data_IF_187210578798
#
_entry.id   IF_187210578798
#
_cell.length_a   1.000
_cell.length_b   1.000
_cell.length_c   1.000
_cell.angle_alpha   90.00
_cell.angle_beta   90.00
_cell.angle_gamma   90.00
#
_symmetry.space_group_name_H-M   'P 1'
#
loop_
_entity.id
_entity.type
_entity.pdbx_description
1 polymer ?
#
# COMPACT_ATOMS: atom_id res chain seq x y z
N UNK A 1 -57.45 -30.13 15.45
CA UNK A 1 -57.09 -30.38 14.14
C UNK A 1 -55.84 -28.90 13.75
N UNK A 2 -54.91 -29.59 13.45
CA UNK A 2 -53.42 -28.58 12.62
C UNK A 2 -53.21 -27.12 13.12
N UNK A 3 -51.85 -26.86 12.83
CA UNK A 3 -50.35 -27.73 12.57
C UNK A 3 -49.47 -25.96 13.11
N UNK A 4 -48.20 -26.87 13.60
CA UNK A 4 -46.81 -26.81 12.98
C UNK A 4 -46.68 -24.70 12.41
N UNK A 5 -45.96 -24.20 13.81
CA UNK A 5 -43.99 -24.21 13.23
C UNK A 5 -43.85 -23.35 12.56
N UNK A 6 -43.48 -22.18 12.83
CA UNK A 6 -42.42 -20.87 12.31
C UNK A 6 -41.54 -20.39 13.18
N UNK A 7 -40.40 -21.80 13.37
CA UNK A 7 -39.24 -21.72 13.48
C UNK A 7 -38.32 -20.38 12.41
N UNK A 8 -37.85 -19.55 12.89
CA UNK A 8 -37.64 -18.67 11.43
C UNK A 8 -35.98 -18.62 12.51
N UNK A 9 -35.17 -19.34 11.03
CA UNK A 9 -33.95 -19.59 10.48
C UNK A 9 -33.04 -18.45 11.29
N UNK A 10 -32.81 -18.75 12.90
CA UNK A 10 -31.69 -17.66 12.93
C UNK A 10 -30.19 -17.87 12.82
N UNK A 11 -29.83 -19.08 12.33
CA UNK A 11 -28.97 -19.70 12.63
C UNK A 11 -27.70 -19.14 11.31
N UNK A 12 -28.48 -18.31 10.65
CA UNK A 12 -27.43 -17.33 9.25
C UNK A 12 -26.75 -16.60 10.21
N UNK A 13 -27.38 -15.80 10.82
CA UNK A 13 -27.19 -14.54 11.44
C UNK A 13 -25.63 -14.12 11.87
N UNK A 14 -25.38 -15.18 13.01
CA UNK A 14 -24.32 -15.56 14.48
C UNK A 14 -23.30 -16.02 13.59
N UNK A 15 -23.49 -16.93 12.76
CA UNK A 15 -22.29 -17.44 12.03
C UNK A 15 -21.66 -16.48 11.06
N UNK A 16 -22.24 -15.05 10.80
CA UNK A 16 -21.84 -14.06 10.43
C UNK A 16 -20.99 -13.33 10.68
N UNK A 17 -21.78 -13.23 11.99
CA UNK A 17 -20.96 -11.92 13.70
C UNK A 17 -19.86 -12.08 13.58
N UNK A 18 -19.77 -13.45 14.01
CA UNK A 18 -18.44 -13.92 14.64
C UNK A 18 -17.20 -14.10 13.64
N UNK A 19 -17.42 -14.39 12.20
CA UNK A 19 -16.08 -14.23 11.63
C UNK A 19 -16.24 -12.90 11.18
N UNK A 20 -16.98 -11.79 10.82
CA UNK A 20 -16.51 -10.56 10.68
C UNK A 20 -15.89 -10.16 12.41
N UNK A 21 -16.46 -10.09 13.30
CA UNK A 21 -15.40 -9.92 14.46
C UNK A 21 -14.08 -10.35 14.72
N UNK A 22 -13.43 -11.61 14.07
CA UNK A 22 -12.53 -12.30 13.68
C UNK A 22 -11.73 -11.56 13.29
N UNK A 23 -12.26 -11.29 11.57
CA UNK A 23 -11.54 -10.85 10.68
C UNK A 23 -11.05 -9.16 11.10
N UNK A 24 -12.05 -8.11 11.90
CA UNK A 24 -12.29 -6.73 12.31
C UNK A 24 -10.56 -6.91 13.19
N UNK A 25 -10.70 -7.72 14.30
CA UNK A 25 -9.71 -8.02 15.04
C UNK A 25 -8.24 -7.71 14.55
N UNK A 26 -8.08 -9.01 13.60
CA UNK A 26 -7.02 -9.25 12.73
C UNK A 26 -6.49 -8.00 12.32
N UNK A 27 -7.60 -7.55 11.46
CA UNK A 27 -7.19 -6.41 10.77
C UNK A 27 -6.78 -5.33 11.75
N UNK A 28 -7.32 -4.99 12.95
CA UNK A 28 -6.65 -4.00 13.46
C UNK A 28 -5.20 -4.53 13.94
N UNK A 29 -5.10 -5.59 14.16
CA UNK A 29 -3.92 -6.08 14.92
C UNK A 29 -2.74 -5.32 13.97
N UNK A 30 -3.14 -5.57 12.60
CA UNK A 30 -1.85 -5.51 11.54
C UNK A 30 -1.79 -3.98 11.09
N UNK A 31 -3.08 -3.59 11.38
CA UNK A 31 -2.97 -2.01 11.42
C UNK A 31 -1.86 -1.51 12.44
N UNK A 32 -2.39 -1.58 13.84
CA UNK A 32 -1.85 -1.15 14.90
C UNK A 32 0.30 -1.93 14.51
N UNK A 33 0.36 -3.10 13.86
CA UNK A 33 1.60 -3.50 13.84
C UNK A 33 2.32 -2.24 12.58
N UNK A 34 1.65 -1.99 11.45
CA UNK A 34 2.31 -1.55 10.25
C UNK A 34 2.10 -0.06 10.75
N UNK A 35 1.49 0.53 12.06
CA UNK A 35 1.61 1.86 12.02
C UNK A 35 2.83 1.94 13.62
N UNK A 36 2.92 0.85 14.42
CA UNK A 36 4.02 0.89 14.99
C UNK A 36 5.33 0.91 14.57
N UNK A 37 6.29 1.14 15.52
CA UNK A 37 8.04 1.50 15.06
C UNK A 37 8.65 0.71 14.12
N UNK A 38 8.20 0.56 12.49
CA UNK A 38 8.94 -0.34 11.13
C UNK A 38 8.64 -0.15 9.67
N UNK A 39 7.26 -0.13 9.81
CA UNK A 39 6.83 -0.23 8.36
C UNK A 39 7.26 1.43 7.58
N UNK A 40 6.50 2.26 8.29
CA UNK A 40 5.56 3.50 7.98
C UNK A 40 7.23 4.42 7.87
N UNK A 41 8.07 4.49 9.01
CA UNK A 41 9.31 4.82 8.98
C UNK A 41 10.11 4.12 7.87
N UNK A 42 10.68 3.32 7.87
CA UNK A 42 11.22 2.36 6.68
C UNK A 42 10.94 2.88 5.37
N UNK A 43 9.66 3.45 5.08
CA UNK A 43 9.20 4.16 3.99
C UNK A 43 10.10 5.42 3.47
N UNK A 44 10.09 6.00 4.57
CA UNK A 44 11.25 7.19 4.30
C UNK A 44 12.70 7.13 4.15
N UNK A 45 13.11 5.46 4.61
CA UNK A 45 14.40 5.06 4.39
C UNK A 45 14.70 4.84 2.88
N UNK A 46 13.81 5.05 1.89
CA UNK A 46 13.77 3.94 0.26
C UNK A 46 14.83 5.08 -0.11
N UNK A 47 15.83 4.75 -0.59
CA UNK A 47 16.56 5.42 -2.25
C UNK A 47 15.77 5.50 -3.08
N UNK A 48 14.76 6.42 -3.43
CA UNK A 48 13.97 6.28 -4.23
C UNK A 48 14.51 7.01 -5.63
N UNK A 49 15.85 7.74 -5.22
CA UNK A 49 16.43 8.15 -7.05
C UNK A 49 16.77 7.84 -7.94
N UNK A 50 17.07 6.40 -7.64
CA UNK A 50 18.03 5.64 -9.08
C UNK A 50 16.68 5.42 -9.49
N UNK A 51 15.65 4.72 -9.03
CA UNK A 51 14.07 4.15 -9.61
C UNK A 51 13.32 5.57 -10.26
N UNK A 52 13.38 6.61 -10.18
CA UNK A 52 11.97 7.86 -9.97
C UNK A 52 13.04 8.61 -10.47
N UNK A 53 14.52 8.95 -11.21
CA UNK A 53 15.38 10.24 -11.52
C UNK A 53 14.66 9.86 -13.06
N UNK A 54 14.60 8.64 -13.71
CA UNK A 54 14.10 8.66 -15.51
C UNK A 54 12.82 9.13 -15.12
N UNK A 55 11.91 8.70 -14.58
CA UNK A 55 10.70 8.94 -14.26
C UNK A 55 10.32 10.87 -14.52
N UNK A 56 11.41 11.12 -13.49
CA UNK A 56 11.22 13.09 -13.16
C UNK A 56 11.40 13.17 -14.48
N UNK A 57 12.64 12.96 -14.74
CA UNK A 57 13.98 13.62 -15.83
C UNK A 57 12.79 14.04 -16.98
N UNK A 58 11.48 13.32 -17.46
CA UNK A 58 10.90 13.03 -18.51
C UNK A 58 9.54 14.16 -18.12
N UNK A 59 9.27 14.47 -16.63
CA UNK A 59 8.31 15.22 -16.75
C UNK A 59 8.55 16.54 -15.92
N UNK A 60 9.92 16.94 -15.72
CA UNK A 60 10.59 18.34 -15.71
C UNK A 60 10.24 19.17 -16.63
N UNK A 61 10.91 18.66 -17.59
CA UNK A 61 11.48 18.83 -19.26
C UNK A 61 9.78 19.58 -19.65
N UNK A 62 8.60 18.41 -19.44
CA UNK A 62 7.08 19.25 -19.70
C UNK A 62 6.74 20.51 -18.73
N UNK A 63 7.16 20.42 -17.38
CA UNK A 63 6.95 21.36 -16.64
C UNK A 63 8.09 22.81 -16.64
N UNK A 64 8.72 22.48 -17.83
CA UNK A 64 10.26 23.44 -18.18
C UNK A 64 10.95 24.13 -17.01
N UNK A 65 11.54 22.62 -16.51
CA UNK A 65 12.34 23.20 -15.14
C UNK A 65 13.57 22.12 -15.97
N UNK A 66 14.70 22.85 -15.78
CA UNK A 66 15.46 22.60 -16.72
C UNK A 66 16.74 21.20 -16.63
N UNK A 67 16.65 20.84 -17.48
CA UNK A 67 17.44 19.60 -17.66
C UNK A 67 18.68 19.07 -16.97
N UNK A 68 19.11 20.44 -16.70
CA UNK A 68 20.92 19.43 -16.41
C UNK A 68 20.40 19.79 -14.19
N UNK A 69 19.15 19.44 -13.93
CA UNK A 69 19.22 20.00 -12.58
C UNK A 69 19.18 18.73 -11.77
N UNK A 70 20.69 18.62 -10.84
CA UNK A 70 20.65 17.86 -9.50
C UNK A 70 19.79 17.75 -9.08
N UNK A 71 18.67 16.73 -8.99
CA UNK A 71 17.85 17.00 -8.50
C UNK A 71 17.70 15.88 -7.12
N UNK A 72 16.94 16.02 -5.92
CA UNK A 72 16.92 14.69 -5.42
C UNK A 72 15.21 14.61 -4.86
N UNK A 73 15.67 12.78 -4.89
CA UNK A 73 14.17 12.37 -4.27
C UNK A 73 13.98 11.93 -3.13
N UNK A 74 12.95 12.02 -2.80
CA UNK A 74 12.83 11.52 -1.21
C UNK A 74 11.09 11.31 -1.21
N UNK A 75 10.53 10.34 -0.17
CA UNK A 75 9.54 9.87 0.47
C UNK A 75 9.23 10.86 1.31
N UNK A 76 8.02 11.30 1.51
CA UNK A 76 7.88 12.31 2.73
C UNK A 76 6.37 11.70 3.55
N UNK A 77 6.23 11.69 4.68
CA UNK A 77 5.19 11.87 5.52
C UNK A 77 4.14 10.54 4.98
N UNK A 78 4.89 9.57 5.01
CA UNK A 78 3.85 8.41 5.09
C UNK A 78 2.35 8.36 5.98
N UNK A 79 1.83 7.70 5.09
CA UNK A 79 0.38 7.74 6.25
C UNK A 79 -0.16 6.62 6.12
N UNK A 80 -0.59 5.74 6.61
CA UNK A 80 -1.68 4.57 6.62
C UNK A 80 -3.36 4.45 6.38
N UNK A 81 -3.96 4.51 5.35
CA UNK A 81 -5.36 5.39 5.22
C UNK A 81 -6.24 3.82 6.40
N UNK A 82 -6.06 2.47 5.65
CA UNK A 82 -6.62 1.16 5.56
C UNK A 82 -5.89 0.47 5.34
N UNK A 83 -6.08 -1.18 6.35
CA UNK A 83 -5.55 -2.21 6.07
C UNK A 83 -6.84 -2.93 5.75
N UNK A 84 -6.66 -3.98 4.85
CA UNK A 84 -7.91 -4.75 4.94
C UNK A 84 -7.45 -6.14 4.55
N UNK A 85 -7.83 -7.25 4.69
CA UNK A 85 -7.51 -8.70 4.54
C UNK A 85 -9.13 -9.25 3.36
N UNK A 86 -8.49 -9.65 2.35
CA UNK A 86 -9.68 -10.52 1.61
C UNK A 86 -9.34 -11.39 1.38
N UNK A 87 -10.48 -12.47 1.54
CA UNK A 87 -10.09 -14.42 0.95
C UNK A 87 -9.83 -14.11 -0.59
N UNK A 88 -8.47 -14.79 -1.48
CA UNK A 88 -8.72 -15.87 -2.08
C UNK A 88 -8.83 -16.97 -2.26
N UNK A 89 -8.91 -16.93 -3.78
CA UNK A 89 -9.50 -18.37 -4.08
C UNK A 89 -8.00 -19.71 -3.30
N UNK A 90 -8.49 -20.56 -2.59
CA UNK A 90 -7.45 -22.15 -2.62
C UNK A 90 -6.38 -21.48 -1.43
N UNK A 91 -6.41 -21.20 -0.38
CA UNK A 91 -5.80 -20.75 1.00
C UNK A 91 -5.26 -19.81 0.97
N UNK A 92 -5.60 -19.02 0.11
CA UNK A 92 -4.91 -17.33 -0.79
C UNK A 92 -5.70 -16.65 0.31
N UNK A 93 -4.81 -15.11 0.67
CA UNK A 93 -5.48 -14.20 1.43
C UNK A 93 -4.61 -12.93 0.62
N UNK A 94 -5.45 -11.92 0.13
CA UNK A 94 -5.15 -10.21 -0.36
C UNK A 94 -4.58 -9.56 0.96
N UNK A 95 -3.91 -9.42 1.06
CA UNK A 95 -3.74 -8.09 1.91
C UNK A 95 -3.73 -6.94 1.42
N UNK A 96 -4.32 -5.60 1.76
CA UNK A 96 -4.41 -4.49 1.01
C UNK A 96 -4.05 -3.73 1.86
N UNK A 97 -2.72 -2.74 1.92
CA UNK A 97 -2.47 -1.57 2.56
C UNK A 97 -2.34 -0.07 1.61
N UNK A 98 -3.48 0.00 2.53
CA UNK A 98 -3.92 1.47 1.41
C UNK A 98 -2.83 2.72 2.13
N UNK A 99 -1.94 3.68 1.40
CA UNK A 99 -1.06 4.67 1.46
C UNK A 99 -1.55 5.94 0.80
N UNK A 100 -1.36 6.98 1.87
CA UNK A 100 -0.76 8.34 1.26
C UNK A 100 0.40 8.68 1.71
N UNK A 101 1.32 9.34 0.67
CA UNK A 101 2.35 9.88 1.12
C UNK A 101 2.71 10.87 0.20
N UNK A 102 3.92 11.91 -0.11
CA UNK A 102 4.30 12.27 -0.70
C UNK A 102 5.54 11.92 -0.86
N UNK A 103 5.95 12.46 -2.27
CA UNK A 103 7.27 12.46 -2.99
C UNK A 103 7.69 14.05 -3.45
N UNK A 104 8.64 14.21 -2.33
CA UNK A 104 9.53 15.58 -3.15
C UNK A 104 10.51 15.32 -4.07
N UNK A 105 10.49 16.07 -4.76
CA UNK A 105 11.75 16.03 -5.67
C UNK A 105 12.32 18.02 -5.59
N UNK A 106 13.43 17.66 -4.78
CA UNK A 106 14.42 18.79 -4.44
C UNK A 106 15.00 19.30 -5.27
N UNK A 107 15.56 20.66 -5.84
CA UNK A 107 16.26 21.12 -6.71
C UNK A 107 17.09 22.18 -5.93
N UNK A 108 18.27 22.22 -6.15
CA UNK A 108 19.40 22.98 -5.75
C UNK A 108 19.09 24.68 -6.12
N UNK A 109 18.74 25.14 -7.09
CA UNK A 109 18.18 26.64 -6.99
C UNK A 109 16.59 26.79 -7.01
N UNK A 110 15.39 25.93 -6.82
CA UNK A 110 13.93 25.79 -6.97
C UNK A 110 12.97 25.68 -6.30
N UNK A 111 12.33 25.88 -5.81
CA UNK A 111 11.01 25.29 -4.93
C UNK A 111 11.00 23.67 -5.11
N UNK A 112 11.03 22.93 -4.66
CA UNK A 112 10.68 21.60 -4.40
C UNK A 112 9.23 22.12 -4.59
N UNK A 113 8.87 20.35 -5.59
CA UNK A 113 7.89 20.30 -6.41
C UNK A 113 7.69 18.73 -5.21
N UNK A 114 6.07 19.01 -4.59
CA UNK A 114 5.21 17.92 -4.33
C UNK A 114 4.17 17.49 -4.75
N UNK A 115 4.52 16.12 -5.36
CA UNK A 115 3.27 15.31 -5.33
C UNK A 115 3.23 14.29 -4.34
N UNK A 116 1.39 14.27 -4.39
CA UNK A 116 0.94 13.16 -3.31
C UNK A 116 0.58 12.26 -4.00
N UNK A 117 0.36 11.39 -2.99
CA UNK A 117 0.10 10.00 -4.20
C UNK A 117 -0.38 9.03 -2.98
N UNK A 118 -1.83 8.70 -3.31
CA UNK A 118 -2.43 7.72 -3.42
C UNK A 118 -2.45 6.70 -3.38
N UNK A 119 -2.32 5.34 -3.03
CA UNK A 119 -2.26 3.55 -3.53
C UNK A 119 -2.39 2.84 -2.51
N UNK A 120 -2.74 1.67 -3.05
CA UNK A 120 -2.99 0.37 -2.41
C UNK A 120 -1.92 -0.61 -2.72
N UNK A 121 -1.72 -1.24 -1.81
CA UNK A 121 0.05 -1.91 -1.85
C UNK A 121 -0.89 -3.41 -1.74
N UNK A 122 -1.15 -3.86 -2.70
CA UNK A 122 -1.76 -5.46 -2.58
C UNK A 122 -0.62 -6.88 -2.26
N UNK A 123 -0.53 -7.45 -1.79
CA UNK A 123 0.19 -8.34 -1.29
C UNK A 123 -0.92 -9.66 -1.13
N UNK A 124 -0.31 -10.92 -1.59
CA UNK A 124 -0.53 -11.73 -1.67
C UNK A 124 0.02 -13.02 -1.00
N UNK A 125 -0.75 -13.38 0.02
CA UNK A 125 -0.24 -14.25 1.34
C UNK A 125 -0.92 -16.04 0.90
N UNK A 126 0.08 -16.91 1.29
CA UNK A 126 -0.36 -18.05 1.23
C UNK A 126 -0.05 -18.75 2.29
N UNK A 127 -0.68 -20.05 2.67
CA UNK A 127 -0.50 -20.78 3.48
C UNK A 127 0.66 -21.89 2.95
N UNK A 128 1.57 -22.25 3.46
CA UNK A 128 2.56 -23.47 3.58
C UNK A 128 2.35 -24.15 4.79
N UNK A 129 3.11 -25.70 4.42
CA UNK A 129 3.37 -26.26 5.37
C UNK A 129 5.16 -26.37 5.29
N UNK A 130 5.18 -26.40 6.84
CA UNK A 130 6.39 -26.40 7.46
C UNK A 130 6.67 -27.95 7.17
N UNK A 131 8.50 -28.17 7.51
CA UNK A 131 8.83 -29.95 7.41
C UNK A 131 8.12 -30.49 8.73
N UNK A 132 7.47 -30.26 9.82
CA UNK A 132 6.73 -30.45 10.95
C UNK A 132 5.17 -30.29 10.62
N UNK A 133 5.03 -29.84 9.18
CA UNK A 133 3.40 -29.83 9.04
C UNK A 133 2.88 -28.80 9.36
N UNK A 134 3.39 -27.27 9.91
CA UNK A 134 2.60 -26.58 10.51
C UNK A 134 2.79 -25.51 9.23
N UNK A 135 1.49 -25.05 9.82
CA UNK A 135 1.06 -23.77 8.32
C UNK A 135 1.97 -22.43 8.88
N UNK A 136 2.34 -22.02 7.58
CA UNK A 136 3.25 -20.87 7.98
C UNK A 136 2.49 -19.83 7.02
N UNK A 137 3.01 -18.21 6.53
CA UNK A 137 2.26 -17.28 6.37
C UNK A 137 3.44 -17.32 5.10
N UNK A 138 3.26 -17.41 4.32
CA UNK A 138 4.25 -17.37 2.96
C UNK A 138 3.49 -16.32 2.35
N UNK A 139 5.24 -15.18 1.73
CA UNK A 139 4.77 -14.00 1.10
C UNK A 139 4.56 -14.68 -0.04
N UNK A 140 4.10 -13.97 -1.01
CA UNK A 140 3.20 -14.09 -2.64
C UNK A 140 3.48 -13.13 -3.55
N UNK A 141 3.00 -12.54 -4.65
CA UNK A 141 3.29 -11.61 -5.30
C UNK A 141 2.71 -10.24 -4.75
N UNK A 142 3.74 -9.12 -4.70
CA UNK A 142 3.43 -8.18 -4.38
C UNK A 142 3.48 -6.93 -5.53
N UNK A 143 2.58 -5.53 -5.42
CA UNK A 143 2.30 -4.72 -6.63
C UNK A 143 1.74 -3.66 -5.70
N UNK A 144 2.43 -2.43 -6.12
CA UNK A 144 1.44 -1.32 -5.55
C UNK A 144 0.01 -1.04 -7.07
N UNK A 145 -1.15 -0.54 -6.94
CA UNK A 145 -1.92 -0.50 -7.33
C UNK A 145 -2.59 1.18 -7.13
N UNK A 146 -2.39 2.13 -8.02
CA UNK A 146 -2.29 3.60 -7.90
C UNK A 146 -3.84 4.07 -8.14
N UNK A 147 -4.33 4.99 -7.05
CA UNK A 147 -5.56 5.43 -6.92
C UNK A 147 -5.31 6.99 -7.73
N UNK A 148 -4.59 7.34 -7.27
CA UNK A 148 -3.81 8.96 -7.51
C UNK A 148 -2.69 9.40 -7.24
N UNK A 149 -2.30 9.96 -8.35
CA UNK A 149 -1.24 11.32 -7.99
C UNK A 149 -1.52 12.40 -8.64
N UNK A 150 -0.97 13.21 -7.49
CA UNK A 150 -1.49 14.99 -7.87
C UNK A 150 0.05 15.96 -7.19
N UNK A 151 -0.21 16.82 -8.39
CA UNK A 151 0.82 18.01 -7.92
C UNK A 151 0.34 18.73 -6.67
N UNK A 152 1.29 19.40 -5.70
CA UNK A 152 0.47 19.79 -4.82
C UNK A 152 0.67 21.48 -5.80
N UNK A 153 -0.76 22.38 -5.64
CA UNK A 153 -0.66 23.72 -6.35
C UNK A 153 0.33 24.79 -6.44
N UNK A 154 0.46 24.58 -4.81
CA UNK A 154 2.00 25.65 -3.98
C UNK A 154 3.09 25.27 -4.47
N UNK A 155 3.43 24.20 -5.05
CA UNK A 155 4.66 23.71 -5.24
C UNK A 155 4.98 24.32 -6.64
N UNK A 156 3.87 24.50 -7.23
CA UNK A 156 4.10 25.25 -8.79
C UNK A 156 4.06 26.33 -8.73
N UNK A 157 5.26 27.01 -9.73
CA UNK A 157 5.23 28.27 -10.31
C UNK A 157 3.95 28.32 -10.77
N UNK A 158 2.84 29.78 -10.85
CA UNK A 158 1.91 30.53 -11.17
C UNK A 158 1.53 30.74 -13.13
N UNK A 159 2.51 29.89 -13.87
CA UNK A 159 2.68 30.16 -15.25
C UNK A 159 2.63 28.35 -15.79
N UNK A 160 2.35 27.38 -15.01
CA UNK A 160 2.41 26.30 -15.91
C UNK A 160 0.73 26.01 -16.08
N UNK A 161 0.10 25.51 -17.15
CA UNK A 161 -0.92 25.64 -17.65
C UNK A 161 -1.76 24.35 -16.88
N UNK A 162 -2.57 23.99 -16.54
CA UNK A 162 -3.51 22.62 -15.65
C UNK A 162 -3.30 21.46 -16.64
N UNK A 163 -3.58 21.69 -17.95
CA UNK A 163 -3.48 20.99 -18.97
C UNK A 163 -2.23 19.91 -18.64
N UNK A 164 -1.09 20.77 -18.50
CA UNK A 164 0.11 20.25 -18.61
C UNK A 164 0.37 19.46 -16.88
N UNK A 165 -0.37 20.07 -16.11
CA UNK A 165 0.17 19.76 -15.00
C UNK A 165 -0.84 17.96 -15.21
N UNK A 166 -2.19 18.32 -14.94
CA UNK A 166 -2.86 17.05 -15.70
C UNK A 166 -2.25 15.97 -15.92
N UNK A 167 -1.44 16.15 -17.30
CA UNK A 167 -0.53 15.11 -18.03
C UNK A 167 0.29 14.73 -17.51
N UNK A 168 1.39 15.66 -16.60
CA UNK A 168 2.24 15.01 -15.89
C UNK A 168 1.80 13.59 -15.39
N UNK A 169 0.83 14.62 -14.20
CA UNK A 169 -0.08 13.44 -13.17
C UNK A 169 -0.38 12.28 -13.84
N UNK A 170 -0.66 11.93 -15.19
CA UNK A 170 -1.29 10.89 -15.92
C UNK A 170 0.03 10.10 -15.76
N UNK A 171 1.12 10.74 -16.51
CA UNK A 171 2.29 9.77 -16.88
C UNK A 171 2.79 9.47 -15.36
N UNK A 172 3.50 10.37 -14.67
CA UNK A 172 3.69 10.14 -13.11
C UNK A 172 3.33 9.06 -12.59
N UNK A 173 1.93 8.98 -12.69
CA UNK A 173 0.88 7.78 -12.16
C UNK A 173 1.61 6.41 -12.69
N UNK A 174 1.22 6.33 -13.83
CA UNK A 174 2.02 5.20 -14.37
C UNK A 174 3.22 4.51 -14.75
N UNK A 175 4.06 6.05 -14.32
CA UNK A 175 5.49 5.29 -14.50
C UNK A 175 6.03 5.41 -12.94
N UNK A 176 6.04 6.20 -11.73
CA UNK A 176 5.77 6.09 -10.56
C UNK A 176 5.40 4.44 -9.84
N UNK A 177 4.73 3.95 -9.83
CA UNK A 177 4.45 2.82 -9.49
C UNK A 177 5.21 1.64 -9.87
N UNK A 178 5.67 1.51 -11.13
CA UNK A 178 6.06 0.04 -11.39
C UNK A 178 7.48 0.38 -10.63
N UNK A 179 8.38 1.61 -10.64
CA UNK A 179 9.16 1.84 -10.04
C UNK A 179 9.46 1.74 -8.51
N UNK A 180 8.47 1.81 -7.81
CA UNK A 180 8.23 2.41 -6.79
C UNK A 180 7.88 0.45 -6.02
N UNK A 181 7.66 -0.06 -6.53
CA UNK A 181 7.08 -1.23 -5.96
C UNK A 181 8.01 -2.22 -6.00
N UNK A 182 9.37 -1.74 -6.51
CA UNK A 182 10.52 -2.55 -6.39
C UNK A 182 11.06 -2.61 -5.26
N UNK A 183 11.12 -0.82 -5.08
CA UNK A 183 11.50 -0.93 -3.16
C UNK A 183 10.59 -1.05 -2.43
N UNK A 184 9.39 -0.58 -2.48
CA UNK A 184 8.23 -0.56 -1.43
C UNK A 184 7.76 -2.58 -0.77
N UNK A 185 7.98 -3.28 -2.05
CA UNK A 185 7.34 -4.65 -1.86
C UNK A 185 8.70 -5.62 -0.64
N UNK A 186 9.89 -5.63 -0.94
CA UNK A 186 10.67 -5.99 -0.15
C UNK A 186 10.37 -5.51 1.51
N UNK A 187 10.20 -4.16 1.79
CA UNK A 187 10.31 -3.91 3.18
C UNK A 187 8.63 -4.39 3.48
N UNK A 188 7.64 -4.64 3.32
CA UNK A 188 6.28 -5.01 3.22
C UNK A 188 6.94 -6.74 3.99
N UNK A 189 7.90 -7.24 3.02
CA UNK A 189 7.76 -8.77 2.99
C UNK A 189 8.40 -8.87 4.66
N UNK A 190 9.75 -7.97 4.10
CA UNK A 190 10.24 -8.03 5.60
C UNK A 190 9.70 -8.05 6.73
N UNK A 191 8.66 -7.18 6.72
CA UNK A 191 8.03 -6.77 7.96
C UNK A 191 7.26 -8.14 8.40
N UNK A 192 6.26 -8.69 6.78
CA UNK A 192 5.33 -9.64 7.47
C UNK A 192 6.67 -11.20 7.75
N UNK A 193 7.74 -11.12 7.30
CA UNK A 193 8.16 -12.05 8.16
C UNK A 193 8.82 -11.81 10.06
N UNK A 194 8.80 -10.89 10.36
CA UNK A 194 8.91 -10.03 11.74
C UNK A 194 7.46 -9.98 12.55
N UNK A 195 6.39 -10.11 11.66
CA UNK A 195 5.51 -10.24 12.95
C UNK A 195 5.04 -10.82 14.05
N UNK A 196 4.37 -10.39 15.28
CA UNK A 196 4.09 -10.49 16.61
C UNK A 196 3.67 -12.40 15.96
N UNK A 197 3.92 -12.88 17.08
CA UNK A 197 3.78 -14.95 16.49
C UNK A 197 2.40 -15.00 16.83
N UNK A 198 1.92 -13.61 17.88
CA UNK A 198 0.01 -13.71 17.91
C UNK A 198 -0.46 -13.56 16.34
N UNK A 199 -0.22 -12.07 16.11
CA UNK A 199 -0.99 -11.83 14.80
C UNK A 199 -0.61 -12.70 14.45
N UNK A 200 0.49 -13.18 13.52
CA UNK A 200 0.34 -14.62 12.41
C UNK A 200 -0.50 -15.96 12.70
N UNK A 201 -0.03 -16.08 14.13
CA UNK A 201 -0.90 -17.40 14.13
C UNK A 201 -2.76 -16.75 14.34
N UNK A 202 -3.06 -15.95 14.64
CA UNK A 202 -4.45 -15.87 14.66
C UNK A 202 -4.84 -15.31 12.24
N UNK A 203 -3.72 -14.76 11.92
CA UNK A 203 -4.08 -14.79 10.55
C UNK A 203 -4.05 -16.47 10.09
N UNK A 204 -2.85 -16.57 10.46
CA UNK A 204 -3.34 -18.62 9.85
C UNK A 204 -4.52 -19.38 10.38
N UNK A 205 -4.71 -19.43 11.51
CA UNK A 205 -6.37 -20.12 12.40
C UNK A 205 -7.48 -19.58 11.58
N UNK A 206 -7.42 -17.83 11.19
CA UNK A 206 -8.78 -17.63 10.21
C UNK A 206 -8.73 -18.36 8.92
N UNK A 207 -7.52 -18.79 7.66
CA UNK A 207 -7.11 -19.21 7.16
C UNK A 207 -6.75 -21.12 7.09
N UNK A 208 -6.88 -21.98 7.96
CA UNK A 208 -6.69 -23.04 8.19
C UNK A 208 -8.03 -23.51 8.09
#
# INVERSE_FOLDING_TARGET
>A
MLKVSGLFVLCGLLASSSAQEVLSQITNALTQELLSEGFLPSLQTIELQSSLKNVFSRTTDLLDISRDSNFRIQLRDPELLQVSLQDSHNNEADLLVALLFSIQVKFPALNSLLFQVRTNMKVQLHLEKDVDGRYLLAFGHCRLVPESVWIEPRSLNTRISNFVVGNVEKILKNLIINNLGANVCPLINSWLYNLNPQVANELINQKS
#
